data_IF_858772203038
#
_entry.id   IF_858772203038
#
_cell.length_a   1.000
_cell.length_b   1.000
_cell.length_c   1.000
_cell.angle_alpha   90.00
_cell.angle_beta   90.00
_cell.angle_gamma   90.00
#
_symmetry.space_group_name_H-M   'P 1'
#
loop_
_entity.id
_entity.type
_entity.pdbx_description
1 polymer ?
#
# COMPACT_ATOMS: atom_id res chain seq x y z
N UNK A 1 -25.71 35.42 -64.61
CA UNK A 1 -24.44 34.63 -64.34
C UNK A 1 -24.57 33.87 -63.18
N UNK A 2 -25.03 32.81 -63.25
CA UNK A 2 -25.53 31.60 -62.17
C UNK A 2 -24.11 31.32 -61.40
N UNK A 3 -23.90 30.97 -59.75
CA UNK A 3 -22.97 30.47 -59.32
C UNK A 3 -23.71 30.11 -58.36
N UNK A 4 -23.76 28.68 -58.15
CA UNK A 4 -24.44 27.98 -57.03
C UNK A 4 -23.90 27.76 -55.99
N UNK A 5 -24.51 27.16 -54.87
CA UNK A 5 -23.93 27.04 -53.33
C UNK A 5 -22.73 25.44 -53.39
N UNK A 6 -21.70 25.65 -53.11
CA UNK A 6 -21.05 24.94 -52.94
C UNK A 6 -21.35 24.15 -50.66
N UNK A 7 -21.89 22.86 -50.93
CA UNK A 7 -22.15 22.00 -50.21
C UNK A 7 -20.28 21.72 -50.12
N UNK A 8 -20.12 21.62 -48.81
CA UNK A 8 -18.97 21.04 -48.51
C UNK A 8 -18.57 20.46 -46.75
N UNK A 9 -19.85 20.42 -45.87
CA UNK A 9 -19.27 19.89 -44.78
C UNK A 9 -19.18 18.76 -44.63
N UNK A 10 -17.96 18.23 -44.83
CA UNK A 10 -17.08 16.87 -44.24
C UNK A 10 -17.30 16.95 -42.53
N UNK A 11 -18.62 16.44 -42.03
CA UNK A 11 -18.42 16.33 -40.40
C UNK A 11 -17.62 15.22 -39.97
N UNK A 12 -16.47 15.41 -39.29
CA UNK A 12 -15.45 14.82 -39.00
C UNK A 12 -16.14 13.69 -37.97
N UNK A 13 -16.81 12.69 -38.11
CA UNK A 13 -16.92 11.58 -37.18
C UNK A 13 -15.62 11.84 -36.41
N UNK A 14 -15.57 11.97 -35.14
CA UNK A 14 -14.44 11.56 -34.18
C UNK A 14 -15.14 10.11 -33.95
N UNK A 15 -13.85 9.17 -34.60
CA UNK A 15 -13.90 8.20 -34.51
C UNK A 15 -13.81 8.17 -32.56
N UNK A 16 -14.72 7.37 -32.08
CA UNK A 16 -14.81 7.24 -30.49
C UNK A 16 -13.55 6.26 -30.34
N UNK A 17 -12.36 6.75 -29.63
CA UNK A 17 -11.68 6.03 -29.55
C UNK A 17 -11.90 5.02 -28.34
N UNK A 18 -11.21 3.53 -28.71
CA UNK A 18 -11.98 2.32 -27.91
C UNK A 18 -11.59 2.59 -26.29
N UNK A 19 -12.54 2.13 -25.62
CA UNK A 19 -11.71 2.31 -24.00
C UNK A 19 -10.82 1.36 -23.84
N UNK A 20 -10.31 0.61 -24.44
CA UNK A 20 -9.53 -0.30 -23.95
C UNK A 20 -8.24 -0.19 -25.66
N UNK A 21 -7.66 0.81 -25.52
CA UNK A 21 -6.92 0.53 -26.43
C UNK A 21 -5.69 -0.59 -26.66
N UNK A 22 -5.75 -1.09 -27.88
CA UNK A 22 -4.65 -2.10 -28.46
C UNK A 22 -3.33 -1.73 -29.27
N UNK A 23 -2.58 -1.78 -28.56
CA UNK A 23 -1.19 -1.14 -28.54
C UNK A 23 -0.08 -2.25 -28.98
N UNK A 24 0.90 -2.46 -30.18
CA UNK A 24 1.83 -3.22 -30.74
C UNK A 24 2.79 -3.18 -29.26
N UNK A 25 3.53 -4.32 -28.70
CA UNK A 25 5.02 -4.62 -27.90
C UNK A 25 5.81 -3.12 -28.14
N UNK A 26 6.19 -3.35 -29.69
CA UNK A 26 6.96 -1.88 -29.73
C UNK A 26 6.94 -0.52 -29.74
N UNK A 27 5.69 0.00 -29.77
CA UNK A 27 4.86 1.08 -29.19
C UNK A 27 4.51 1.09 -27.53
N UNK A 28 4.87 0.39 -26.87
CA UNK A 28 4.10 0.22 -25.51
C UNK A 28 4.66 1.36 -24.74
N UNK A 29 5.89 1.85 -24.99
CA UNK A 29 6.78 3.04 -24.13
C UNK A 29 5.62 4.19 -24.41
N UNK A 30 5.18 5.02 -25.45
CA UNK A 30 4.27 5.84 -26.10
C UNK A 30 3.21 5.95 -25.08
N UNK A 31 2.32 4.88 -24.77
CA UNK A 31 1.11 4.68 -24.64
C UNK A 31 1.46 4.40 -23.06
N UNK A 32 2.07 3.68 -22.03
CA UNK A 32 2.80 3.41 -20.77
C UNK A 32 3.17 4.46 -20.35
N UNK A 33 3.37 5.48 -20.82
CA UNK A 33 4.66 6.63 -20.77
C UNK A 33 3.57 7.26 -19.20
N UNK A 34 2.30 7.30 -19.45
CA UNK A 34 1.36 7.92 -18.54
C UNK A 34 1.02 7.39 -17.22
N UNK A 35 1.23 6.11 -17.62
CA UNK A 35 1.01 4.72 -16.31
C UNK A 35 2.35 4.56 -15.45
N UNK A 36 3.19 4.73 -16.58
CA UNK A 36 4.85 4.78 -15.94
C UNK A 36 5.58 6.12 -14.73
N UNK A 37 4.92 7.14 -15.14
CA UNK A 37 5.59 8.21 -14.73
C UNK A 37 4.47 8.98 -13.52
N UNK A 38 3.47 8.32 -13.09
CA UNK A 38 2.67 7.67 -12.22
C UNK A 38 3.46 9.08 -10.63
N UNK A 39 4.90 9.56 -10.69
CA UNK A 39 5.54 9.82 -9.76
C UNK A 39 5.09 11.22 -9.93
N UNK A 40 4.10 11.66 -11.12
CA UNK A 40 4.07 12.98 -10.99
C UNK A 40 2.47 13.34 -9.90
N UNK A 41 2.54 11.90 -9.46
CA UNK A 41 1.30 12.49 -8.29
C UNK A 41 1.62 13.50 -7.37
N UNK A 42 3.30 13.41 -6.87
CA UNK A 42 3.72 14.67 -6.11
C UNK A 42 4.09 15.76 -6.64
N UNK A 43 3.06 16.61 -7.26
CA UNK A 43 2.59 18.17 -7.58
C UNK A 43 3.76 19.04 -6.68
N UNK A 44 4.42 19.85 -6.57
CA UNK A 44 4.90 20.89 -6.29
C UNK A 44 3.95 21.52 -5.45
N UNK A 45 2.86 21.87 -5.65
CA UNK A 45 1.46 22.52 -4.87
C UNK A 45 0.94 21.71 -4.24
N UNK A 46 0.68 20.40 -3.99
CA UNK A 46 0.54 19.42 -3.57
C UNK A 46 1.35 19.74 -2.21
N UNK A 47 2.65 19.56 -2.68
CA UNK A 47 3.45 18.98 -1.72
C UNK A 47 3.44 20.59 -0.24
N UNK A 48 3.49 22.22 -1.34
CA UNK A 48 3.55 23.09 -0.38
C UNK A 48 2.18 23.34 0.83
N UNK A 49 1.35 22.52 -0.23
CA UNK A 49 0.10 22.66 0.53
C UNK A 49 -0.07 22.05 1.92
N UNK A 50 1.29 20.59 1.50
CA UNK A 50 0.91 19.59 2.66
C UNK A 50 1.83 20.04 3.57
N UNK A 51 2.84 20.37 3.32
CA UNK A 51 3.84 21.24 4.28
C UNK A 51 2.91 22.13 5.10
N UNK A 52 2.16 23.26 4.62
CA UNK A 52 1.15 24.25 5.01
C UNK A 52 0.57 23.65 6.52
N UNK A 53 -0.16 22.21 6.00
CA UNK A 53 -1.04 21.60 6.62
C UNK A 53 -0.07 20.94 7.91
N UNK A 54 0.99 20.15 7.79
CA UNK A 54 1.76 19.54 8.84
C UNK A 54 2.10 20.75 10.02
N UNK A 55 2.47 21.62 9.42
CA UNK A 55 3.71 22.62 10.46
C UNK A 55 2.22 23.54 11.13
N UNK A 56 0.60 23.74 10.80
CA UNK A 56 0.03 24.05 11.30
C UNK A 56 -0.46 23.15 12.19
N UNK A 57 -0.65 21.41 12.43
CA UNK A 57 -1.31 20.85 12.88
C UNK A 57 -0.22 20.96 14.15
N UNK A 58 1.25 20.76 13.98
CA UNK A 58 2.37 20.91 14.95
C UNK A 58 2.50 22.21 15.47
N UNK A 59 1.69 23.47 15.41
CA UNK A 59 1.48 24.19 16.10
C UNK A 59 0.15 24.31 16.89
N UNK A 60 -0.97 24.28 16.40
CA UNK A 60 -1.80 24.04 16.88
C UNK A 60 -2.20 23.29 17.55
N UNK A 61 -2.22 21.78 17.68
CA UNK A 61 -2.71 20.54 17.74
C UNK A 61 -4.11 20.24 17.12
N UNK A 62 -5.24 20.05 17.65
CA UNK A 62 -6.83 19.86 17.98
C UNK A 62 -7.08 20.82 17.23
N UNK A 63 -6.93 22.02 17.71
CA UNK A 63 -7.30 23.34 17.28
C UNK A 63 -7.36 22.83 15.62
N UNK A 64 -6.17 22.71 14.79
CA UNK A 64 -5.77 23.12 13.39
C UNK A 64 -6.64 21.53 12.58
N UNK A 65 -6.20 21.01 13.26
CA UNK A 65 -7.64 19.37 12.99
C UNK A 65 -8.33 19.64 12.27
N UNK A 66 -9.18 20.40 13.68
CA UNK A 66 -10.66 20.67 13.83
C UNK A 66 -10.96 21.89 12.42
N UNK A 67 -10.49 22.71 12.50
CA UNK A 67 -10.30 23.90 11.12
C UNK A 67 -10.38 23.46 9.85
N UNK A 68 -9.29 22.31 9.88
CA UNK A 68 -8.64 21.84 8.61
C UNK A 68 -10.29 20.68 8.09
N UNK A 69 -10.57 19.72 8.88
CA UNK A 69 -11.78 19.03 9.33
C UNK A 69 -12.82 20.09 8.48
N UNK A 70 -13.21 20.76 9.43
CA UNK A 70 -14.08 21.81 9.08
C UNK A 70 -14.63 22.23 7.79
N UNK A 71 -13.06 22.58 6.94
CA UNK A 71 -12.51 23.04 5.59
C UNK A 71 -12.97 22.05 4.37
N UNK A 72 -12.70 21.21 4.53
CA UNK A 72 -12.34 20.27 3.52
C UNK A 72 -13.52 19.14 3.37
N UNK A 73 -13.87 18.73 4.70
CA UNK A 73 -15.21 17.73 5.11
C UNK A 73 -16.63 18.71 5.10
N UNK A 74 -16.41 19.65 5.58
CA UNK A 74 -17.64 20.48 5.51
C UNK A 74 -18.09 20.20 7.31
N UNK A 75 -17.56 19.76 7.81
CA UNK A 75 -18.05 19.26 9.29
C UNK A 75 -16.95 19.70 10.48
N UNK A 76 -17.13 19.76 11.99
CA UNK A 76 -16.44 20.11 12.52
C UNK A 76 -16.76 18.77 13.67
N UNK A 77 -16.35 17.76 13.54
CA UNK A 77 -16.55 16.77 14.61
C UNK A 77 -15.73 16.92 16.03
N UNK A 78 -16.87 15.80 16.97
CA UNK A 78 -16.26 15.47 18.12
C UNK A 78 -14.36 14.31 17.32
N UNK A 79 -13.38 15.02 17.54
CA UNK A 79 -12.66 14.13 16.79
C UNK A 79 -12.51 12.67 17.47
N UNK A 80 -12.14 11.84 18.91
CA UNK A 80 -12.64 10.54 19.34
C UNK A 80 -13.96 10.03 19.24
N UNK A 81 -14.09 9.27 19.02
CA UNK A 81 -15.28 8.68 18.65
C UNK A 81 -15.42 7.96 20.02
N UNK A 82 -16.75 8.11 20.66
CA UNK A 82 -16.99 7.45 21.74
C UNK A 82 -17.25 5.98 21.48
N UNK A 83 -16.29 4.78 22.45
CA UNK A 83 -16.59 3.18 22.55
C UNK A 83 -17.88 2.96 22.49
N UNK A 84 -18.79 3.37 23.30
CA UNK A 84 -20.42 3.06 23.08
C UNK A 84 -20.91 3.15 22.02
N UNK A 85 -20.43 4.40 21.04
CA UNK A 85 -21.25 4.47 19.71
C UNK A 85 -20.65 2.85 18.80
N UNK A 86 -19.28 2.88 19.05
CA UNK A 86 -18.60 1.93 18.40
C UNK A 86 -19.20 0.48 18.77
N UNK A 87 -19.75 0.26 20.05
CA UNK A 87 -20.12 -1.38 20.77
C UNK A 87 -21.45 -0.96 19.84
N UNK A 88 -22.45 0.32 19.76
CA UNK A 88 -23.63 0.40 19.12
C UNK A 88 -23.70 0.13 17.68
N UNK A 89 -22.40 0.16 17.22
CA UNK A 89 -22.34 0.28 15.43
C UNK A 89 -21.93 -1.15 14.76
N UNK A 90 -21.06 -1.90 15.80
CA UNK A 90 -21.01 -3.12 15.78
C UNK A 90 -21.78 -4.15 16.15
N UNK A 91 -23.06 -3.63 16.80
CA UNK A 91 -24.49 -4.36 17.14
C UNK A 91 -25.31 -4.04 16.09
N UNK A 92 -25.53 -3.32 15.53
CA UNK A 92 -26.32 -3.10 14.43
C UNK A 92 -25.97 -3.52 13.01
N UNK A 93 -24.42 -4.09 13.06
CA UNK A 93 -24.03 -4.84 11.82
C UNK A 93 -25.03 -6.50 11.32
N UNK A 94 -25.28 -5.83 10.51
CA UNK A 94 -25.98 -7.28 9.78
C UNK A 94 -24.85 -8.46 9.78
N UNK A 95 -25.67 -9.43 10.49
CA UNK A 95 -25.21 -10.69 11.27
C UNK A 95 -24.09 -11.77 9.60
N UNK A 96 -24.95 -11.62 8.73
CA UNK A 96 -24.01 -12.44 7.60
C UNK A 96 -22.93 -11.70 7.33
N UNK A 97 -23.09 -10.10 6.94
CA UNK A 97 -21.91 -9.31 6.67
C UNK A 97 -20.80 -9.43 8.24
N UNK A 98 -21.43 -9.58 8.92
CA UNK A 98 -20.33 -9.89 10.18
C UNK A 98 -19.61 -11.50 10.25
N UNK A 99 -20.32 -12.02 10.01
CA UNK A 99 -19.93 -13.57 9.67
C UNK A 99 -18.32 -13.34 8.41
N UNK A 100 -18.80 -12.80 7.42
CA UNK A 100 -17.81 -12.51 6.46
C UNK A 100 -16.64 -11.95 6.81
N UNK A 101 -16.76 -10.58 7.65
CA UNK A 101 -15.97 -9.86 7.96
C UNK A 101 -14.85 -10.65 9.30
N UNK A 102 -15.41 -11.30 9.99
CA UNK A 102 -15.00 -12.35 10.99
C UNK A 102 -14.33 -13.25 10.19
N UNK A 103 -14.40 -13.98 9.05
CA UNK A 103 -13.54 -14.72 8.52
C UNK A 103 -12.91 -14.24 7.75
N UNK A 104 -13.23 -13.15 7.31
CA UNK A 104 -11.96 -12.61 6.08
C UNK A 104 -10.70 -11.98 7.30
N UNK A 105 -11.37 -11.27 8.20
CA UNK A 105 -10.08 -10.99 9.50
C UNK A 105 -9.28 -12.25 10.11
N UNK A 106 -9.90 -13.54 9.97
CA UNK A 106 -9.14 -14.54 10.49
C UNK A 106 -8.27 -15.25 9.50
N UNK A 107 -8.59 -15.19 8.07
CA UNK A 107 -7.62 -15.78 7.24
C UNK A 107 -6.59 -14.61 7.18
N UNK A 108 -6.53 -13.16 7.42
CA UNK A 108 -5.56 -12.15 7.18
C UNK A 108 -4.36 -12.71 8.01
N UNK A 109 -5.67 -13.21 9.29
CA UNK A 109 -4.24 -12.90 10.53
C UNK A 109 -3.90 -14.60 10.24
N UNK A 110 -4.33 -15.85 9.87
CA UNK A 110 -3.39 -16.59 9.55
C UNK A 110 -2.53 -16.61 8.41
N UNK A 111 -2.79 -15.90 7.68
CA UNK A 111 -1.72 -15.65 6.55
C UNK A 111 -0.61 -14.41 7.11
N UNK A 112 -0.64 -13.65 8.25
CA UNK A 112 0.38 -12.83 8.85
C UNK A 112 1.25 -13.41 9.81
N UNK A 113 0.16 -14.55 10.69
CA UNK A 113 1.34 -15.41 11.89
C UNK A 113 2.24 -15.98 11.08
N UNK A 114 1.98 -16.71 10.01
CA UNK A 114 3.19 -17.39 8.91
C UNK A 114 4.52 -16.70 8.45
N UNK A 115 4.06 -15.27 8.69
CA UNK A 115 4.88 -13.85 8.30
C UNK A 115 6.02 -13.51 9.58
N UNK A 116 5.50 -14.08 11.01
CA UNK A 116 5.97 -13.38 11.99
C UNK A 116 7.81 -14.52 12.33
N UNK A 117 8.43 -13.66 12.18
CA UNK A 117 10.48 -13.91 12.26
C UNK A 117 10.40 -13.89 13.79
N UNK A 118 11.20 -14.81 14.20
CA UNK A 118 11.79 -15.39 15.32
C UNK A 118 13.21 -14.54 16.00
N UNK A 119 13.23 -13.96 16.86
CA UNK A 119 14.11 -13.61 17.70
C UNK A 119 14.97 -14.26 17.63
N UNK A 120 16.43 -14.73 17.26
CA UNK A 120 17.53 -15.55 17.68
C UNK A 120 18.82 -15.43 18.52
N UNK A 121 19.70 -16.15 18.78
CA UNK A 121 20.91 -16.24 19.03
C UNK A 121 21.89 -17.08 18.46
N UNK A 122 23.24 -17.11 18.64
CA UNK A 122 23.83 -17.86 18.10
C UNK A 122 25.21 -17.61 19.62
N UNK A 123 25.64 -18.75 20.24
CA UNK A 123 26.34 -18.26 20.95
C UNK A 123 27.76 -19.15 20.42
N UNK A 124 29.28 -18.22 20.24
CA UNK A 124 30.09 -19.31 20.08
C UNK A 124 31.62 -18.41 20.14
N UNK A 125 32.37 -19.48 20.89
CA UNK A 125 33.43 -19.59 21.94
C UNK A 125 33.75 -17.75 22.75
N UNK A 126 32.84 -17.90 22.87
CA UNK A 126 32.33 -16.87 24.59
C UNK A 126 31.51 -15.81 23.88
N UNK A 127 31.18 -15.88 23.07
CA UNK A 127 30.75 -14.53 21.73
C UNK A 127 28.92 -15.00 21.83
N UNK A 128 28.04 -14.22 22.30
CA UNK A 128 27.09 -14.09 22.37
C UNK A 128 25.92 -12.90 20.76
N UNK A 129 26.19 -13.60 19.53
CA UNK A 129 25.21 -12.35 18.79
C UNK A 129 24.09 -13.11 18.77
N UNK A 130 22.97 -11.67 18.42
CA UNK A 130 21.59 -11.93 18.25
C UNK A 130 20.62 -11.00 17.59
N UNK A 131 19.36 -11.34 17.55
CA UNK A 131 18.67 -10.25 17.04
C UNK A 131 17.41 -10.35 18.01
N UNK A 132 16.79 -9.50 18.89
CA UNK A 132 15.63 -9.25 19.60
C UNK A 132 14.37 -8.39 18.64
N UNK A 133 13.82 -9.17 18.16
CA UNK A 133 12.54 -8.55 17.37
C UNK A 133 11.53 -8.12 18.55
N UNK A 134 10.70 -7.29 18.19
CA UNK A 134 10.29 -6.92 19.30
C UNK A 134 9.07 -5.67 18.55
N UNK A 135 7.41 -5.89 18.47
CA UNK A 135 6.50 -4.79 17.91
C UNK A 135 6.83 -3.12 17.95
N UNK A 136 6.86 -2.70 17.63
CA UNK A 136 5.86 -1.11 18.03
C UNK A 136 4.98 -0.95 19.38
N UNK A 137 5.02 0.31 19.59
CA UNK A 137 3.96 0.58 20.98
C UNK A 137 2.48 0.88 20.28
N UNK A 138 2.33 2.02 19.60
CA UNK A 138 1.77 2.21 18.40
C UNK A 138 1.41 2.56 16.95
N UNK A 139 0.52 1.67 16.20
CA UNK A 139 0.47 1.83 15.47
C UNK A 139 -0.60 3.21 14.82
N UNK A 140 -0.61 3.80 13.95
CA UNK A 140 -1.73 5.00 12.90
C UNK A 140 -1.93 4.35 11.85
N UNK A 141 -3.22 3.85 11.93
CA UNK A 141 -3.92 3.06 11.02
C UNK A 141 -4.94 4.07 10.13
N UNK A 142 -4.69 4.71 9.15
CA UNK A 142 -4.94 5.53 7.69
C UNK A 142 -6.33 4.75 7.12
N UNK A 143 -7.60 5.23 7.35
CA UNK A 143 -8.87 4.10 6.46
C UNK A 143 -9.64 5.16 6.04
N UNK A 144 -9.23 5.31 4.30
CA UNK A 144 -9.73 6.22 3.71
C UNK A 144 -10.92 6.26 3.90
N UNK A 145 -12.24 7.15 3.34
CA UNK A 145 -13.34 7.15 3.31
C UNK A 145 -13.71 8.64 2.41
N UNK A 146 -14.19 7.54 0.82
CA UNK A 146 -14.61 8.58 0.27
C UNK A 146 -15.68 8.61 -1.11
N UNK A 147 -15.60 8.00 -2.04
CA UNK A 147 -16.89 7.35 -2.52
C UNK A 147 -17.64 6.13 -2.18
N UNK A 148 -16.99 5.45 -1.60
CA UNK A 148 -17.17 3.80 -0.74
C UNK A 148 -16.51 3.48 0.31
N UNK A 149 -17.33 2.78 1.43
CA UNK A 149 -16.82 2.50 2.85
C UNK A 149 -16.11 1.76 2.58
N UNK A 150 -14.75 1.27 3.29
CA UNK A 150 -13.23 0.30 3.46
C UNK A 150 -13.00 -0.16 4.49
N UNK A 151 -14.20 -1.01 4.73
CA UNK A 151 -13.93 -2.18 5.73
C UNK A 151 -12.64 -2.70 5.93
N UNK A 152 -12.79 -3.39 4.66
CA UNK A 152 -10.80 -4.49 4.28
C UNK A 152 -10.15 -3.18 4.44
N UNK A 153 -9.88 -1.89 4.24
CA UNK A 153 -8.72 -1.39 4.85
C UNK A 153 -8.46 -1.30 6.26
N UNK A 154 -9.56 -1.41 7.15
CA UNK A 154 -9.15 -1.32 8.36
C UNK A 154 -8.74 -3.14 8.45
N UNK A 155 -9.30 -3.83 8.40
CA UNK A 155 -8.96 -5.18 8.53
C UNK A 155 -7.26 -5.50 7.74
N UNK A 156 -7.02 -5.38 6.79
CA UNK A 156 -5.70 -5.36 6.19
C UNK A 156 -4.62 -4.93 6.83
N UNK A 157 -5.19 -3.31 7.89
CA UNK A 157 -4.08 -2.58 8.01
C UNK A 157 -4.12 -2.71 10.04
N UNK A 158 -5.17 -3.05 10.18
CA UNK A 158 -4.94 -4.12 12.02
C UNK A 158 -4.45 -5.29 12.29
N UNK A 159 -4.74 -5.96 10.97
CA UNK A 159 -4.59 -7.47 11.49
C UNK A 159 -3.43 -7.73 11.79
N UNK A 160 -2.45 -7.48 10.77
CA UNK A 160 -0.56 -7.60 10.79
C UNK A 160 -0.44 -6.82 11.96
N UNK A 161 -0.92 -5.82 11.97
CA UNK A 161 -0.44 -5.26 13.66
C UNK A 161 -0.23 -5.71 15.09
N UNK A 162 -2.01 -6.22 15.05
CA UNK A 162 -2.33 -7.20 15.79
C UNK A 162 -1.69 -8.33 16.38
N UNK A 163 -1.37 -9.14 14.84
CA UNK A 163 -0.12 -10.08 14.96
C UNK A 163 0.78 -10.14 15.23
N UNK A 164 1.71 -8.65 14.90
CA UNK A 164 3.00 -7.95 15.56
C UNK A 164 2.88 -8.23 17.11
N UNK A 165 1.33 -7.63 17.85
CA UNK A 165 2.13 -7.72 18.66
C UNK A 165 2.27 -6.12 19.53
N UNK A 166 1.36 -5.29 18.88
CA UNK A 166 1.17 -3.67 19.06
C UNK A 166 0.16 -3.75 19.77
N UNK A 167 0.58 -2.77 21.00
CA UNK A 167 -0.36 -2.71 22.20
C UNK A 167 -1.29 -1.56 21.59
N UNK A 168 -1.20 -0.58 21.18
CA UNK A 168 -2.06 0.33 21.09
C UNK A 168 -2.32 0.84 19.24
N UNK A 169 -3.51 0.53 18.77
CA UNK A 169 -4.11 0.96 17.42
C UNK A 169 -5.07 2.03 17.02
N UNK A 170 -4.68 3.12 16.47
CA UNK A 170 -5.21 4.66 16.74
C UNK A 170 -5.72 4.54 15.16
N UNK A 171 -6.65 4.41 14.99
CA UNK A 171 -7.55 4.92 13.60
C UNK A 171 -8.10 6.02 13.63
N UNK A 172 -8.02 6.16 12.12
CA UNK A 172 -8.27 7.70 11.51
C UNK A 172 -9.11 7.57 10.26
N UNK A 173 -10.17 7.81 10.00
CA UNK A 173 -11.09 8.30 8.91
C UNK A 173 -11.66 8.83 8.56
N UNK A 174 -11.99 9.62 7.90
CA UNK A 174 -12.51 11.05 7.48
C UNK A 174 -14.15 10.65 7.66
N UNK A 175 -14.89 11.89 8.88
CA UNK A 175 -15.82 11.74 9.06
C UNK A 175 -17.07 12.45 8.16
N UNK A 176 -18.45 11.49 7.92
CA UNK A 176 -19.39 11.96 7.04
C UNK A 176 -20.33 13.52 8.08
N UNK A 177 -21.21 14.15 6.95
CA UNK A 177 -21.71 14.87 7.68
C UNK A 177 -22.22 15.40 8.72
N UNK A 178 -22.43 14.04 9.63
CA UNK A 178 -22.72 13.75 10.89
C UNK A 178 -21.67 13.74 11.53
N UNK A 179 -20.75 13.67 11.30
CA UNK A 179 -19.54 14.13 12.10
C UNK A 179 -18.88 12.84 12.29
N UNK A 180 -19.21 12.32 11.85
CA UNK A 180 -18.74 10.40 11.89
C UNK A 180 -18.05 9.73 11.21
N UNK A 181 -16.86 8.84 11.50
CA UNK A 181 -16.76 7.75 10.62
C UNK A 181 -17.82 7.09 10.16
N UNK A 182 -17.60 6.48 8.93
CA UNK A 182 -19.05 5.42 8.31
C UNK A 182 -18.85 4.31 8.99
N UNK A 183 -20.14 3.92 9.22
CA UNK A 183 -20.75 2.56 10.38
C UNK A 183 -19.78 1.59 10.69
N UNK A 184 -19.94 0.96 8.74
CA UNK A 184 -18.83 -0.10 9.07
C UNK A 184 -17.32 0.08 9.14
N UNK A 185 -17.28 1.34 9.10
CA UNK A 185 -15.60 1.33 9.44
C UNK A 185 -15.45 1.32 10.83
N UNK A 186 -16.08 1.80 11.65
CA UNK A 186 -16.68 1.94 13.28
C UNK A 186 -17.06 0.08 13.67
N UNK A 187 -17.98 -0.32 13.07
CA UNK A 187 -18.15 -1.33 13.51
C UNK A 187 -17.06 -2.60 12.85
N UNK A 188 -16.56 -2.27 12.05
CA UNK A 188 -15.11 -3.33 12.09
C UNK A 188 -14.39 -3.22 12.82
N UNK A 189 -13.88 -1.98 13.15
CA UNK A 189 -12.68 -1.37 14.08
C UNK A 189 -13.37 -2.27 15.33
N UNK A 190 -14.23 -2.08 15.49
CA UNK A 190 -14.72 -2.56 17.11
C UNK A 190 -14.12 -3.95 17.07
N UNK A 191 -15.05 -4.70 15.77
CA UNK A 191 -14.93 -6.03 15.68
C UNK A 191 -13.56 -6.91 16.20
N UNK A 192 -12.29 -6.26 15.64
CA UNK A 192 -10.53 -5.60 15.53
C UNK A 192 -10.59 -5.73 16.92
N UNK A 193 -11.50 -5.17 17.80
CA UNK A 193 -11.04 -4.75 19.48
C UNK A 193 -10.55 -3.08 19.72
N UNK A 194 -10.52 -2.80 18.34
CA UNK A 194 -10.28 -1.26 18.58
C UNK A 194 -10.79 -0.61 18.95
N UNK A 195 -10.10 0.52 19.98
CA UNK A 195 -11.23 1.30 21.16
C UNK A 195 -10.53 2.98 20.26
N UNK A 196 -9.37 3.28 19.81
CA UNK A 196 -8.93 4.53 19.50
C UNK A 196 -9.35 5.05 18.10
N UNK A 197 -10.67 5.13 17.88
CA UNK A 197 -11.26 5.74 16.68
C UNK A 197 -11.71 6.97 16.32
N UNK A 198 -10.60 7.43 15.16
CA UNK A 198 -10.78 9.27 15.17
C UNK A 198 -11.41 9.70 14.06
N UNK A 199 -12.11 10.81 14.04
CA UNK A 199 -13.19 11.39 12.74
C UNK A 199 -12.30 12.44 12.66
N UNK A 200 -11.68 12.24 11.40
CA UNK A 200 -10.54 13.24 10.69
C UNK A 200 -9.71 12.05 9.81
N UNK A 201 -9.80 12.86 8.26
CA UNK A 201 -9.20 12.16 7.16
C UNK A 201 -8.51 13.07 6.83
N UNK A 202 -7.61 13.31 5.56
CA UNK A 202 -6.54 13.94 4.95
C UNK A 202 -5.33 13.97 5.62
N UNK A 203 -4.66 14.95 5.04
CA UNK A 203 -2.73 15.41 5.39
C UNK A 203 -2.90 15.57 6.92
N UNK A 204 -4.14 16.29 7.72
CA UNK A 204 -4.26 16.71 8.69
C UNK A 204 -4.14 15.10 9.97
N UNK A 205 -4.83 14.20 9.18
CA UNK A 205 -5.04 12.76 10.32
C UNK A 205 -3.66 12.38 10.28
N UNK A 206 -2.34 12.65 9.22
CA UNK A 206 -1.47 12.00 9.34
C UNK A 206 -0.09 13.03 9.98
N UNK A 207 -1.00 14.29 9.95
CA UNK A 207 0.10 15.08 11.00
C UNK A 207 -0.55 14.93 12.11
N UNK A 208 -1.61 14.56 12.77
CA UNK A 208 -1.78 14.13 14.12
C UNK A 208 -1.34 13.08 14.59
N UNK A 209 -1.45 12.08 13.72
CA UNK A 209 -0.86 10.72 13.95
C UNK A 209 0.69 10.78 14.06
N UNK A 210 1.49 11.66 13.63
CA UNK A 210 2.64 11.79 13.39
C UNK A 210 3.55 12.70 14.65
N UNK A 211 2.75 13.91 14.80
CA UNK A 211 3.32 14.94 15.89
C UNK A 211 2.67 14.45 17.58
N UNK A 212 1.60 13.99 17.03
CA UNK A 212 0.59 13.68 18.41
C UNK A 212 0.25 15.25 18.95
N UNK A 213 -1.37 15.26 19.31
CA UNK A 213 -2.66 16.26 19.78
C UNK A 213 -2.52 16.13 20.95
N UNK A 214 -3.52 16.98 21.52
CA UNK A 214 -4.08 16.67 22.78
C UNK A 214 -5.30 15.40 22.79
N UNK A 215 -5.65 15.48 21.89
CA UNK A 215 -6.95 14.09 21.74
C UNK A 215 -6.31 13.15 21.26
N UNK A 216 -5.22 13.04 20.17
CA UNK A 216 -4.49 11.99 18.94
C UNK A 216 -3.30 11.87 19.69
N UNK A 217 -2.44 10.70 20.31
CA UNK A 217 -1.57 10.17 20.53
C UNK A 217 -0.19 10.29 19.19
N UNK A 218 0.73 10.70 19.41
CA UNK A 218 1.90 10.35 18.70
C UNK A 218 1.73 9.13 18.22
N UNK A 219 2.20 8.55 16.95
CA UNK A 219 2.47 7.05 16.89
C UNK A 219 3.57 6.60 16.41
N UNK A 220 4.53 5.27 16.56
CA UNK A 220 5.68 5.06 15.78
C UNK A 220 5.59 4.61 14.03
N UNK A 221 3.90 4.46 13.59
CA UNK A 221 4.10 3.93 12.20
C UNK A 221 3.05 3.81 12.13
N UNK A 222 2.68 5.06 11.20
CA UNK A 222 1.48 5.51 10.17
C UNK A 222 1.55 4.26 9.08
N UNK A 223 0.19 3.49 8.80
CA UNK A 223 0.13 2.55 7.75
C UNK A 223 -1.32 2.78 7.38
N UNK A 224 -1.89 2.73 5.60
CA UNK A 224 -2.86 2.56 5.00
C UNK A 224 -2.99 3.21 3.87
N UNK A 225 -3.60 2.98 2.42
CA UNK A 225 -3.69 3.79 1.69
C UNK A 225 -4.96 5.21 1.53
N UNK A 226 -4.18 6.00 0.92
CA UNK A 226 -4.72 7.58 0.64
C UNK A 226 -4.78 8.05 -0.59
N UNK A 227 -5.39 9.25 -0.73
CA UNK A 227 -4.85 10.23 -1.68
C UNK A 227 -3.78 10.80 -1.98
N UNK A 228 -3.66 11.84 -3.12
CA UNK A 228 -2.38 12.37 -3.21
C UNK A 228 -1.88 13.34 -1.66
N UNK A 229 -2.71 14.01 -1.27
CA UNK A 229 -2.51 14.71 0.06
C UNK A 229 -1.78 13.73 0.88
N UNK A 230 -2.69 13.01 1.49
CA UNK A 230 -1.96 11.48 2.27
C UNK A 230 -1.12 11.30 2.02
N UNK A 231 -0.32 10.18 0.91
CA UNK A 231 0.60 9.67 0.29
C UNK A 231 1.70 10.82 0.31
N UNK A 232 1.53 11.93 0.30
CA UNK A 232 2.31 13.49 -0.13
C UNK A 232 2.88 13.34 1.95
N UNK A 233 1.70 13.51 2.41
CA UNK A 233 1.95 14.07 3.90
C UNK A 233 2.80 12.62 4.87
N UNK A 234 2.18 11.32 4.30
CA UNK A 234 3.00 9.90 4.98
C UNK A 234 4.88 10.25 4.57
N UNK A 235 5.13 11.00 3.42
CA UNK A 235 6.34 10.98 2.56
C UNK A 235 7.38 11.83 3.50
N UNK A 236 6.29 13.06 3.67
CA UNK A 236 6.85 14.25 4.48
C UNK A 236 7.03 13.74 6.06
N UNK A 237 6.26 12.95 6.52
CA UNK A 237 6.57 13.16 8.24
C UNK A 237 8.10 11.73 8.37
N UNK A 238 8.36 11.06 7.37
CA UNK A 238 9.29 10.23 6.91
C UNK A 238 10.80 10.66 8.13
N UNK A 239 11.00 9.72 9.04
CA UNK A 239 12.06 10.36 10.03
C UNK A 239 11.71 11.28 11.18
N UNK A 240 10.52 11.21 11.52
CA UNK A 240 9.38 11.72 12.44
C UNK A 240 8.75 10.58 13.08
N UNK A 241 8.24 9.63 11.70
CA UNK A 241 7.43 8.41 12.36
C UNK A 241 7.63 7.73 11.24
N UNK A 242 7.90 6.09 11.35
CA UNK A 242 7.78 4.88 10.27
C UNK A 242 6.40 5.05 9.33
N UNK A 243 6.85 4.97 8.01
CA UNK A 243 5.19 4.30 7.04
C UNK A 243 5.88 2.82 6.72
N UNK A 244 4.22 2.39 5.81
CA UNK A 244 4.28 1.25 4.70
C UNK A 244 5.26 1.57 3.77
N UNK A 245 4.26 2.50 2.82
CA UNK A 245 5.01 3.03 2.04
C UNK A 245 4.15 4.27 1.24
N UNK A 246 4.57 4.38 -0.02
CA UNK A 246 4.18 5.72 -0.48
C UNK A 246 3.15 5.90 -1.39
N UNK A 247 2.05 5.15 -1.58
CA UNK A 247 1.07 4.39 -2.75
C UNK A 247 0.20 5.69 -3.93
N UNK A 248 0.50 5.20 -4.71
CA UNK A 248 0.20 5.69 -5.61
C UNK A 248 -1.33 5.60 -5.88
N UNK A 249 -2.22 5.56 -7.36
CA UNK A 249 -3.04 5.46 -7.93
C UNK A 249 -2.84 3.80 -8.40
N UNK A 250 -4.30 2.88 -7.85
CA UNK A 250 -3.89 1.26 -8.17
C UNK A 250 -3.69 0.75 -9.39
N UNK A 251 -3.27 -0.23 -9.57
CA UNK A 251 -3.24 -0.66 -10.97
C UNK A 251 -3.21 -2.44 -11.17
N UNK A 252 -3.77 -2.93 -12.39
CA UNK A 252 -3.29 -4.23 -12.56
C UNK A 252 -3.09 -4.40 -14.05
N UNK A 253 -1.82 -5.61 -13.82
CA UNK A 253 -1.86 -6.04 -14.82
C UNK A 253 -2.21 -7.15 -14.84
N UNK A 254 -3.21 -7.79 -16.46
CA UNK A 254 -3.66 -9.25 -16.62
C UNK A 254 -2.40 -9.67 -17.48
N UNK A 255 -2.08 -11.04 -17.61
CA UNK A 255 -0.95 -11.40 -18.17
C UNK A 255 -1.68 -12.65 -18.90
N UNK A 256 -1.97 -12.74 -19.95
CA UNK A 256 -3.09 -13.80 -20.40
C UNK A 256 -2.18 -14.42 -22.06
N UNK A 257 -2.33 -15.83 -22.34
CA UNK A 257 -2.00 -16.45 -23.14
C UNK A 257 -3.23 -16.46 -24.33
N UNK A 258 -3.20 -17.00 -25.16
CA UNK A 258 -4.47 -17.15 -26.24
C UNK A 258 -5.50 -17.60 -26.32
N UNK A 259 -5.17 -18.33 -25.02
CA UNK A 259 -6.51 -19.73 -24.80
C UNK A 259 -7.19 -19.13 -23.28
N UNK A 260 -7.05 -17.70 -22.94
CA UNK A 260 -7.76 -17.29 -21.85
C UNK A 260 -9.13 -16.70 -22.41
N UNK A 261 -9.86 -16.91 -21.35
CA UNK A 261 -11.43 -16.60 -21.33
C UNK A 261 -12.08 -15.01 -21.67
N UNK A 262 -11.83 -14.13 -22.74
CA UNK A 262 -12.02 -12.72 -22.63
C UNK A 262 -12.82 -12.34 -21.61
N UNK A 263 -13.95 -13.07 -21.23
CA UNK A 263 -14.12 -11.87 -20.11
C UNK A 263 -13.92 -11.74 -18.86
N UNK A 264 -13.30 -13.23 -18.50
CA UNK A 264 -12.10 -13.06 -16.92
C UNK A 264 -11.90 -12.09 -17.13
N UNK A 265 -10.53 -12.05 -18.12
CA UNK A 265 -9.38 -10.70 -18.28
C UNK A 265 -10.34 -9.54 -18.47
N UNK A 266 -11.52 -9.38 -19.29
CA UNK A 266 -12.07 -7.95 -19.28
C UNK A 266 -12.35 -7.35 -17.53
N UNK A 267 -12.89 -8.44 -16.56
CA UNK A 267 -13.85 -8.19 -15.72
C UNK A 267 -12.27 -7.75 -14.41
N UNK A 268 -11.79 -8.75 -15.05
CA UNK A 268 -10.34 -8.47 -14.04
C UNK A 268 -9.70 -6.84 -14.32
N UNK A 269 -9.56 -6.10 -15.37
CA UNK A 269 -9.38 -5.37 -15.88
C UNK A 269 -10.27 -3.63 -15.47
N UNK A 270 -11.46 -4.40 -15.40
CA UNK A 270 -13.02 -3.29 -14.89
C UNK A 270 -12.53 -3.39 -13.11
N UNK A 271 -12.44 -4.45 -12.50
CA UNK A 271 -12.06 -4.48 -11.27
C UNK A 271 -11.57 -3.63 -10.79
N UNK A 272 -10.31 -3.66 -11.49
CA UNK A 272 -9.27 -2.08 -11.00
C UNK A 272 -9.54 -0.95 -11.45
N UNK A 273 -9.72 -0.94 -12.65
CA UNK A 273 -10.08 0.79 -13.17
C UNK A 273 -11.87 1.43 -12.57
N UNK A 274 -12.54 0.98 -12.11
CA UNK A 274 -13.67 1.46 -11.22
C UNK A 274 -13.22 2.10 -10.00
N UNK A 275 -11.63 2.31 -9.58
CA UNK A 275 -11.52 2.18 -8.16
C UNK A 275 -11.45 3.64 -8.25
N UNK A 276 -10.66 4.51 -8.74
CA UNK A 276 -10.22 5.86 -9.33
C UNK A 276 -10.08 6.02 -11.43
N UNK A 277 -10.22 7.28 -11.63
CA UNK A 277 -10.03 7.82 -12.55
C UNK A 277 -8.45 7.75 -13.19
N UNK A 278 -7.61 7.58 -12.35
CA UNK A 278 -6.55 7.42 -12.51
C UNK A 278 -5.98 6.07 -12.13
N UNK A 279 -6.41 5.10 -11.48
CA UNK A 279 -6.21 3.30 -11.65
C UNK A 279 -5.98 3.46 -13.45
N UNK A 280 -5.05 2.21 -13.48
CA UNK A 280 -4.30 1.51 -14.41
C UNK A 280 -4.71 0.18 -14.52
N UNK A 281 -5.07 -0.35 -15.87
CA UNK A 281 -5.80 -1.87 -15.86
C UNK A 281 -5.21 -2.21 -17.41
N UNK A 282 -3.53 -2.97 -17.11
CA UNK A 282 -3.01 -3.41 -18.88
C UNK A 282 -3.30 -4.83 -19.18
N UNK A 283 -3.55 -5.49 -20.00
CA UNK A 283 -3.80 -6.70 -20.65
C UNK A 283 -2.41 -7.11 -21.19
N UNK A 284 -1.57 -7.80 -20.71
CA UNK A 284 -0.34 -8.23 -21.77
C UNK A 284 -0.68 -9.46 -22.29
N UNK A 285 -0.36 -9.77 -23.63
CA UNK A 285 -0.83 -11.27 -24.00
C UNK A 285 0.12 -10.69 -25.56
N UNK A 286 0.72 -12.72 -26.15
CA UNK A 286 0.50 -12.96 -27.27
C UNK A 286 0.07 -12.89 -28.49
N UNK A 287 -1.67 -12.76 -28.15
CA UNK A 287 -2.57 -13.24 -28.50
C UNK A 287 -3.31 -12.04 -29.11
N UNK A 288 -3.18 -11.55 -30.34
CA UNK A 288 -3.89 -10.34 -31.26
C UNK A 288 -5.34 -10.29 -30.81
N UNK A 289 -6.44 -11.69 -31.33
CA UNK A 289 -7.06 -12.40 -31.13
C UNK A 289 -7.66 -11.94 -29.48
N UNK A 290 -7.09 -12.61 -28.58
CA UNK A 290 -7.71 -12.31 -27.37
C UNK A 290 -7.74 -10.51 -27.00
N UNK A 291 -6.62 -9.83 -27.80
CA UNK A 291 -6.50 -8.69 -27.03
C UNK A 291 -7.86 -8.10 -27.97
N UNK A 292 -8.42 -8.29 -28.99
CA UNK A 292 -9.64 -8.50 -29.69
C UNK A 292 -11.23 -7.90 -28.75
N UNK A 293 -10.84 -9.80 -28.53
CA UNK A 293 -11.93 -10.04 -27.75
C UNK A 293 -12.14 -9.61 -26.59
N UNK A 294 -11.25 -8.97 -25.51
CA UNK A 294 -11.32 -8.64 -24.22
C UNK A 294 -11.78 -7.30 -24.22
N UNK A 295 -11.32 -6.04 -25.20
CA UNK A 295 -11.42 -5.02 -25.88
C UNK A 295 -13.12 -5.45 -25.95
N UNK A 296 -13.27 -5.88 -26.83
CA UNK A 296 -14.85 -6.85 -27.48
C UNK A 296 -16.23 -6.53 -25.68
N UNK A 297 -15.18 -7.15 -24.95
CA UNK A 297 -15.83 -7.65 -23.78
C UNK A 297 -15.97 -6.51 -22.73
N UNK A 298 -14.94 -5.74 -22.12
CA UNK A 298 -14.77 -4.24 -21.75
C UNK A 298 -15.77 -3.25 -22.27
N UNK A 299 -16.09 -3.32 -23.84
CA UNK A 299 -17.29 -2.09 -24.22
C UNK A 299 -18.43 -2.42 -23.92
N UNK A 300 -18.65 -3.55 -23.95
CA UNK A 300 -20.19 -4.94 -23.21
C UNK A 300 -20.61 -4.64 -21.91
N UNK A 301 -19.07 -4.86 -20.88
CA UNK A 301 -19.38 -4.65 -19.98
C UNK A 301 -19.48 -3.35 -18.89
N UNK A 302 -18.93 -2.50 -20.01
CA UNK A 302 -18.69 -1.07 -19.29
C UNK A 302 -20.30 -0.31 -18.72
N UNK A 303 -21.01 -0.42 -19.74
CA UNK A 303 -22.38 0.43 -19.62
C UNK A 303 -23.22 0.05 -18.66
N UNK A 304 -23.19 -1.84 -18.31
CA UNK A 304 -23.97 -2.31 -17.01
C UNK A 304 -23.02 -1.89 -15.68
N UNK A 305 -22.29 -1.35 -15.88
CA UNK A 305 -21.63 -1.04 -14.13
C UNK A 305 -22.21 0.55 -13.56
N UNK A 306 -22.32 0.18 -11.98
CA UNK A 306 -22.59 1.47 -11.61
C UNK A 306 -21.91 2.77 -11.78
N UNK A 307 -20.03 2.13 -11.95
CA UNK A 307 -19.18 3.22 -11.79
C UNK A 307 -18.72 3.91 -13.68
N UNK A 308 -19.14 3.07 -14.39
CA UNK A 308 -19.34 3.43 -15.64
C UNK A 308 -18.62 4.84 -16.06
N UNK A 309 -18.97 5.63 -15.44
CA UNK A 309 -17.95 6.83 -15.85
C UNK A 309 -16.38 6.92 -15.33
N UNK A 310 -16.00 6.79 -14.00
CA UNK A 310 -15.09 6.26 -13.90
C UNK A 310 -14.17 5.29 -14.39
N UNK A 311 -14.93 4.39 -15.18
CA UNK A 311 -14.18 3.30 -16.17
C UNK A 311 -14.27 3.93 -17.71
N UNK A 312 -14.54 5.00 -18.01
CA UNK A 312 -14.49 5.95 -19.17
C UNK A 312 -13.59 6.89 -18.86
N UNK A 313 -13.14 6.99 -17.76
CA UNK A 313 -12.14 7.94 -17.68
C UNK A 313 -10.48 7.23 -17.65
N UNK A 314 -11.21 6.23 -16.89
CA UNK A 314 -9.44 5.53 -16.67
C UNK A 314 -8.94 4.99 -17.53
N UNK A 315 -10.09 3.99 -18.40
CA UNK A 315 -9.36 3.10 -19.45
C UNK A 315 -8.71 3.58 -20.71
N UNK A 316 -9.18 4.71 -21.14
CA UNK A 316 -8.84 5.25 -22.35
C UNK A 316 -7.43 5.96 -21.89
N UNK A 317 -7.23 6.84 -20.84
CA UNK A 317 -6.51 7.61 -20.48
C UNK A 317 -4.57 6.88 -19.46
N UNK A 318 -5.25 5.48 -18.79
CA UNK A 318 -4.29 4.41 -18.31
C UNK A 318 -4.35 2.67 -18.30
N UNK A 319 -5.64 2.89 -19.66
CA UNK A 319 -5.58 1.21 -19.66
C UNK A 319 -4.79 1.20 -21.24
N UNK A 320 -4.73 -0.35 -21.32
CA UNK A 320 -4.44 -0.69 -22.23
C UNK A 320 -4.41 -2.62 -22.86
N UNK A 321 -4.47 -2.46 -24.20
CA UNK A 321 -4.08 -3.75 -24.43
C UNK A 321 -2.47 -3.86 -25.08
N UNK A 322 -1.55 -4.89 -24.68
CA UNK A 322 -0.37 -5.08 -25.25
C UNK A 322 -0.19 -6.08 -25.62
N UNK A 323 0.21 -6.11 -27.40
CA UNK A 323 0.34 -7.16 -27.76
C UNK A 323 1.73 -7.43 -28.41
N UNK A 324 2.38 -8.58 -27.77
CA UNK A 324 3.67 -9.19 -27.51
C UNK A 324 4.03 -9.85 -28.94
N UNK A 325 5.22 -9.94 -29.04
CA UNK A 325 5.58 -11.02 -30.09
C UNK A 325 5.96 -12.90 -29.73
N UNK A 326 5.72 -12.72 -28.34
CA UNK A 326 5.93 -14.10 -27.59
C UNK A 326 5.61 -14.08 -26.00
N UNK A 327 5.28 -15.17 -25.30
CA UNK A 327 5.53 -14.93 -23.67
C UNK A 327 6.42 -14.57 -23.18
N UNK A 328 7.89 -14.49 -23.58
CA UNK A 328 8.87 -13.80 -23.39
C UNK A 328 8.94 -12.26 -23.15
N UNK A 329 8.45 -12.06 -24.43
CA UNK A 329 8.27 -10.36 -24.19
C UNK A 329 7.01 -10.46 -23.63
N UNK A 330 5.97 -10.75 -23.12
CA UNK A 330 5.01 -10.63 -22.25
C UNK A 330 5.26 -10.35 -20.81
N UNK A 331 6.58 -11.31 -20.58
CA UNK A 331 7.09 -11.75 -19.35
C UNK A 331 7.78 -10.43 -18.86
N UNK A 332 8.90 -10.01 -19.88
CA UNK A 332 9.46 -8.69 -19.94
C UNK A 332 8.89 -7.50 -19.68
N UNK A 333 7.83 -7.78 -20.53
CA UNK A 333 6.56 -6.30 -20.16
C UNK A 333 6.28 -6.02 -18.90
N UNK A 334 5.79 -7.37 -18.33
CA UNK A 334 5.09 -7.49 -16.80
C UNK A 334 6.17 -6.81 -15.93
N UNK A 335 7.43 -7.46 -16.42
CA UNK A 335 8.49 -7.02 -15.26
C UNK A 335 9.35 -5.49 -15.20
N UNK A 336 8.82 -4.89 -16.77
CA UNK A 336 9.10 -3.44 -16.88
C UNK A 336 8.37 -2.42 -16.28
N UNK A 337 6.21 -3.37 -16.15
CA UNK A 337 5.86 -2.29 -15.24
C UNK A 337 6.10 -2.91 -13.85
N UNK A 338 6.56 -3.62 -13.13
CA UNK A 338 6.33 -4.24 -11.57
C UNK A 338 5.44 -3.82 -11.12
N UNK A 339 3.89 -3.91 -11.60
CA UNK A 339 2.53 -3.87 -11.06
C UNK A 339 2.48 -4.26 -9.62
N UNK A 340 1.20 -3.62 -9.47
CA UNK A 340 0.43 -3.83 -7.66
C UNK A 340 -0.04 -5.02 -7.46
N UNK A 341 -0.69 -5.66 -8.31
CA UNK A 341 -1.80 -6.50 -8.92
C UNK A 341 -1.01 -7.29 -10.41
N UNK A 342 -1.16 -8.57 -10.24
CA UNK A 342 -0.94 -9.39 -11.35
C UNK A 342 -1.75 -10.17 -11.71
N UNK A 343 -2.57 -10.55 -12.25
CA UNK A 343 -3.20 -11.92 -12.79
C UNK A 343 -2.78 -12.50 -14.13
N UNK A 344 -2.43 -13.81 -13.42
CA UNK A 344 -1.74 -14.80 -14.91
C UNK A 344 -2.98 -15.72 -15.02
N UNK A 345 -4.00 -15.44 -16.39
CA UNK A 345 -4.62 -16.32 -16.90
C UNK A 345 -4.39 -17.16 -17.80
N UNK A 346 -3.40 -18.21 -17.63
CA UNK A 346 -2.52 -18.93 -18.96
C UNK A 346 -2.54 -20.99 -18.08
N UNK A 347 -2.69 -21.28 -19.08
CA UNK A 347 -2.18 -22.61 -18.62
C UNK A 347 -1.41 -23.28 -17.85
N UNK A 348 0.02 -22.82 -17.83
CA UNK A 348 0.97 -22.55 -17.28
C UNK A 348 1.56 -21.18 -15.93
N UNK A 349 0.38 -21.06 -15.46
CA UNK A 349 0.57 -19.80 -14.51
C UNK A 349 1.60 -20.30 -13.91
N UNK A 350 1.65 -21.28 -12.73
CA UNK A 350 2.97 -21.22 -11.68
C UNK A 350 4.18 -21.17 -12.57
N UNK A 351 4.75 -21.38 -13.81
CA UNK A 351 5.47 -21.50 -14.02
C UNK A 351 6.08 -20.01 -14.86
N UNK A 352 4.61 -19.31 -15.46
CA UNK A 352 5.06 -18.12 -15.70
C UNK A 352 5.49 -17.07 -14.47
N UNK A 353 4.86 -17.49 -13.33
CA UNK A 353 5.48 -17.04 -12.12
C UNK A 353 5.95 -17.14 -11.60
N UNK A 354 7.16 -18.03 -12.13
CA UNK A 354 8.40 -18.49 -11.66
C UNK A 354 8.82 -17.85 -12.65
N UNK A 355 9.02 -17.05 -13.41
CA UNK A 355 9.51 -16.14 -14.44
C UNK A 355 9.82 -14.84 -14.08
N UNK A 356 8.56 -14.24 -13.77
CA UNK A 356 8.37 -12.97 -12.83
C UNK A 356 8.87 -12.51 -11.75
N UNK A 357 9.62 -11.36 -11.70
CA UNK A 357 10.51 -11.18 -10.31
C UNK A 357 10.16 -9.90 -9.87
N UNK A 358 8.99 -8.93 -10.17
CA UNK A 358 8.87 -7.66 -10.12
C UNK A 358 6.92 -7.74 -10.05
N UNK A 359 6.38 -7.61 -8.85
CA UNK A 359 4.46 -7.44 -8.73
C UNK A 359 4.49 -7.25 -7.13
N UNK A 360 3.82 -6.53 -6.50
CA UNK A 360 2.98 -6.63 -5.56
C UNK A 360 2.29 -7.66 -4.74
N UNK A 361 1.17 -8.24 -5.59
CA UNK A 361 0.25 -9.58 -5.41
C UNK A 361 0.37 -10.32 -6.66
N UNK A 362 0.38 -11.50 -6.56
CA UNK A 362 0.06 -12.31 -7.59
C UNK A 362 -1.14 -13.29 -7.76
N UNK A 363 -1.44 -13.64 -8.66
CA UNK A 363 -3.00 -14.21 -8.57
C UNK A 363 -3.13 -15.45 -9.82
N UNK A 364 -2.65 -16.49 -9.54
CA UNK A 364 -2.79 -17.30 -10.56
C UNK A 364 -4.28 -18.44 -11.24
N UNK A 365 -4.18 -18.36 -12.25
CA UNK A 365 -5.08 -18.90 -13.04
C UNK A 365 -6.43 -18.70 -13.05
N UNK A 366 -7.38 -18.89 -14.10
CA UNK A 366 -8.83 -18.38 -14.00
C UNK A 366 -10.08 -18.32 -12.74
N UNK A 367 -9.35 -19.02 -11.70
CA UNK A 367 -10.28 -18.99 -10.13
C UNK A 367 -9.73 -18.25 -9.24
N UNK A 368 -9.24 -17.23 -9.85
CA UNK A 368 -8.29 -16.37 -8.59
C UNK A 368 -8.20 -14.84 -9.09
N UNK A 369 -9.60 -14.65 -9.31
CA UNK A 369 -9.73 -13.03 -9.41
C UNK A 369 -9.22 -12.09 -8.18
N UNK A 370 -7.99 -11.01 -8.67
CA UNK A 370 -8.19 -9.89 -7.74
C UNK A 370 -9.21 -9.37 -6.38
N UNK A 371 -9.88 -9.91 -6.65
CA UNK A 371 -11.32 -9.46 -5.18
C UNK A 371 -10.73 -10.39 -4.22
N UNK A 372 -10.64 -11.63 -4.42
CA UNK A 372 -10.39 -13.16 -3.68
C UNK A 372 -9.46 -12.85 -2.74
N UNK A 373 -8.27 -11.79 -3.45
CA UNK A 373 -6.99 -11.08 -2.32
C UNK A 373 -7.35 -10.49 -1.58
N UNK A 374 -8.16 -9.28 -2.52
CA UNK A 374 -8.53 -7.86 -1.77
C UNK A 374 -9.65 -8.14 -0.60
N UNK A 375 -10.15 -9.02 -0.39
CA UNK A 375 -11.39 -9.06 0.42
C UNK A 375 -11.26 -10.46 1.48
N UNK A 376 -10.69 -11.75 1.05
CA UNK A 376 -10.97 -12.98 1.73
C UNK A 376 -10.29 -13.79 1.95
N UNK A 377 -9.12 -13.77 0.81
CA UNK A 377 -8.09 -15.04 0.66
C UNK A 377 -7.12 -15.35 1.78
N UNK A 378 -6.52 -13.72 2.62
CA UNK A 378 -5.64 -13.43 3.44
C UNK A 378 -4.50 -12.59 3.19
N UNK A 379 -3.64 -12.75 2.19
CA UNK A 379 -2.67 -11.75 1.87
C UNK A 379 -3.28 -9.93 1.77
N UNK A 380 -2.11 -8.98 2.43
CA UNK A 380 -2.47 -7.98 2.20
C UNK A 380 -3.20 -7.29 0.81
N UNK A 381 -4.01 -6.48 1.09
CA UNK A 381 -4.37 -5.67 -0.73
C UNK A 381 -3.94 -4.29 -0.16
N UNK A 382 -2.78 -3.78 1.14
CA UNK A 382 -2.16 -2.28 1.18
C UNK A 382 -0.51 -2.89 0.17
N UNK A 383 -0.96 -2.18 -0.87
CA UNK A 383 0.98 -2.59 -2.12
C UNK A 383 1.25 -1.96 -2.47
N UNK A 384 2.67 -1.94 -2.91
CA UNK A 384 3.39 -1.31 -3.56
C UNK A 384 3.03 -0.58 -4.95
N UNK A 385 2.86 0.22 -5.42
CA UNK A 385 2.25 1.24 -6.68
C UNK A 385 3.29 2.01 -7.55
N UNK A 386 3.10 2.54 -8.39
CA UNK A 386 4.19 3.08 -9.37
C UNK A 386 5.09 2.11 -9.80
N UNK A 387 5.25 0.72 -9.90
CA UNK A 387 6.64 0.06 -10.12
C UNK A 387 7.46 0.10 -8.65
N UNK A 388 7.29 0.60 -7.65
CA UNK A 388 7.55 0.20 -6.21
C UNK A 388 7.74 -0.98 -5.98
N UNK A 389 7.16 -2.35 -6.86
CA UNK A 389 7.41 -3.66 -6.22
C UNK A 389 8.37 -4.06 -6.57
N UNK A 390 9.60 -3.48 -7.24
CA UNK A 390 11.14 -3.79 -7.64
C UNK A 390 11.20 -3.99 -5.98
N UNK A 391 11.34 -3.01 -5.12
CA UNK A 391 12.27 -2.78 -3.87
C UNK A 391 11.11 -2.85 -2.69
N UNK A 392 9.47 -2.53 -2.52
CA UNK A 392 9.14 -2.38 -1.87
C UNK A 392 8.12 -3.60 -1.58
N UNK A 393 7.40 -4.26 -0.47
CA UNK A 393 6.03 -5.61 -0.32
C UNK A 393 5.31 -5.05 0.10
N UNK A 394 4.17 -5.39 -0.33
CA UNK A 394 2.84 -5.89 0.61
C UNK A 394 3.18 -5.32 2.38
N UNK A 395 2.47 -4.86 2.67
CA UNK A 395 2.17 -3.93 4.02
C UNK A 395 2.30 -5.77 4.61
N UNK A 396 2.74 -6.08 5.98
CA UNK A 396 2.66 -6.99 6.49
C UNK A 396 3.22 -6.90 8.05
N UNK A 397 3.70 -8.05 8.78
CA UNK A 397 4.07 -7.84 10.18
C UNK A 397 5.48 -6.95 10.40
N UNK A 398 6.08 -7.09 9.23
CA UNK A 398 7.39 -6.35 9.39
C UNK A 398 7.75 -4.95 9.24
N UNK A 399 6.52 -4.37 8.78
CA UNK A 399 6.68 -2.84 8.92
C UNK A 399 5.95 -2.28 10.91
N UNK A 400 5.46 -3.33 11.38
CA UNK A 400 5.47 -3.28 12.67
C UNK A 400 6.30 -3.64 13.74
N UNK A 401 7.58 -4.30 13.41
CA UNK A 401 8.70 -4.69 13.91
C UNK A 401 9.52 -4.22 13.86
N UNK A 402 10.68 -3.74 15.16
CA UNK A 402 11.58 -3.45 15.59
C UNK A 402 12.72 -4.45 15.63
N UNK A 403 14.01 -4.92 14.91
CA UNK A 403 15.31 -5.72 15.32
C UNK A 403 16.00 -4.74 15.66
N UNK A 404 16.03 -5.33 16.82
CA UNK A 404 17.77 -4.73 18.01
C UNK A 404 18.62 -5.82 18.21
N UNK A 405 19.80 -5.34 17.55
CA UNK A 405 21.00 -6.39 17.70
C UNK A 405 21.61 -6.56 19.01
N UNK A 406 22.01 -7.97 19.50
CA UNK A 406 21.97 -7.99 21.06
C UNK A 406 23.78 -8.64 20.70
N UNK A 407 24.62 -8.34 21.34
CA UNK A 407 26.29 -8.85 21.59
C UNK A 407 26.34 -8.86 23.13
N UNK A 408 27.19 -9.96 23.65
CA UNK A 408 27.84 -10.25 24.77
C UNK A 408 29.05 -10.98 24.45
N UNK A 409 30.33 -10.53 24.59
CA UNK A 409 31.46 -10.93 24.80
C UNK A 409 31.59 -11.55 26.19
N UNK A 410 32.45 -12.46 26.76
CA UNK A 410 33.09 -12.84 27.79
C UNK A 410 34.46 -12.33 28.15
N UNK A 411 34.91 -12.12 29.19
CA UNK A 411 36.63 -11.73 29.22
C UNK A 411 37.57 -12.65 28.12
N UNK A 412 37.10 -13.85 28.01
CA UNK A 412 38.32 -14.17 27.23
C UNK A 412 37.89 -14.07 25.60
N UNK A 413 37.04 -14.10 25.56
CA UNK A 413 36.53 -13.43 24.11
C UNK A 413 36.91 -12.43 23.66
N UNK A 414 36.67 -11.21 24.63
CA UNK A 414 37.30 -10.18 24.56
C UNK A 414 39.59 -9.66 24.85
N UNK A 415 39.78 -10.69 25.33
CA UNK A 415 41.16 -11.24 25.47
C UNK A 415 41.57 -11.49 24.20
N UNK A 416 40.89 -12.18 23.45
CA UNK A 416 41.36 -12.95 21.83
C UNK A 416 41.05 -12.11 20.84
N UNK A 417 40.12 -11.46 20.88
CA UNK A 417 39.81 -10.69 19.92
C UNK A 417 40.45 -8.48 19.87
N UNK A 418 40.02 -8.30 21.40
CA UNK A 418 40.14 -6.55 21.74
C UNK A 418 41.42 -6.35 20.81
N UNK A 419 42.62 -6.46 20.66
CA UNK A 419 43.77 -5.80 19.90
C UNK A 419 43.09 -5.68 18.48
N UNK A 420 42.99 -6.41 18.23
CA UNK A 420 42.37 -6.41 16.59
C UNK A 420 40.98 -5.32 16.40
N UNK A 421 40.01 -5.55 17.25
CA UNK A 421 39.24 -4.43 17.67
C UNK A 421 39.89 -3.08 17.51
N UNK A 422 40.88 -3.28 18.85
CA UNK A 422 41.11 -1.51 18.72
C UNK A 422 42.07 -1.13 17.49
N UNK A 423 42.98 -2.05 17.12
CA UNK A 423 43.88 -1.29 16.30
C UNK A 423 43.27 -1.13 14.67
N UNK A 424 41.25 -1.94 14.44
CA UNK A 424 40.98 -1.87 13.41
C UNK A 424 40.20 0.07 13.53
N UNK A 425 40.10 0.21 14.96
CA UNK A 425 39.27 1.67 15.97
C UNK A 425 40.54 2.87 15.29
N UNK A 426 41.56 2.28 15.40
CA UNK A 426 43.04 3.24 15.19
C UNK A 426 42.98 3.61 13.59
N UNK A 427 43.04 2.35 12.93
CA UNK A 427 42.99 2.49 11.19
C UNK A 427 41.67 3.81 10.77
N UNK A 428 40.80 3.56 11.59
CA UNK A 428 39.59 4.91 11.35
C UNK A 428 39.71 6.16 12.35
N UNK A 429 41.47 6.40 12.56
CA UNK A 429 41.77 7.46 13.87
C UNK A 429 40.75 7.56 14.42
N UNK A 430 39.75 6.82 15.21
CA UNK A 430 38.79 6.65 16.13
C UNK A 430 39.37 6.36 17.91
N UNK A 431 40.27 7.08 18.21
CA UNK A 431 41.38 6.29 19.04
C UNK A 431 40.47 6.36 20.40
N UNK A 432 38.94 7.18 20.68
CA UNK A 432 38.70 6.61 21.67
C UNK A 432 37.81 5.07 22.06
N UNK A 433 37.69 4.90 20.72
CA UNK A 433 36.87 3.03 20.59
C UNK A 433 38.07 2.29 20.67
N UNK A 434 39.29 2.80 20.30
CA UNK A 434 40.59 1.76 20.82
C UNK A 434 40.73 1.76 22.16
N UNK A 435 40.90 2.57 22.86
CA UNK A 435 40.98 3.13 24.25
C UNK A 435 39.67 2.32 25.32
N UNK A 436 38.14 2.47 24.66
CA UNK A 436 37.39 1.62 25.13
C UNK A 436 38.23 0.20 25.30
N UNK A 437 37.99 -0.54 24.66
CA UNK A 437 38.31 -1.54 24.31
C UNK A 437 40.21 -1.98 25.23
N UNK A 438 40.64 -1.19 24.95
CA UNK A 438 42.18 -1.43 25.96
C UNK A 438 42.00 -1.16 27.40
N UNK A 439 41.30 -0.51 27.58
CA UNK A 439 41.01 -0.01 29.59
C UNK A 439 40.60 -1.41 29.84
N UNK A 440 39.35 -2.42 29.13
CA UNK A 440 38.74 -3.17 29.68
C UNK A 440 40.12 -4.35 29.74
N UNK A 441 40.89 -4.69 28.54
CA UNK A 441 41.62 -5.40 28.22
C UNK A 441 43.09 -5.26 29.56
N UNK A 442 43.27 -4.12 29.41
CA UNK A 442 44.04 -4.06 31.02
C UNK A 442 43.57 -4.25 31.87
N UNK A 443 42.32 -3.95 32.40
CA UNK A 443 41.73 -4.76 33.88
C UNK A 443 41.14 -6.13 33.92
N UNK A 444 41.46 -6.74 32.80
CA UNK A 444 41.13 -8.37 32.55
C UNK A 444 42.81 -8.86 33.40
N UNK A 445 43.77 -8.04 32.53
CA UNK A 445 45.13 -8.58 32.82
C UNK A 445 46.02 -7.82 34.72
N UNK A 446 44.87 -7.10 35.30
CA UNK A 446 45.50 -6.77 36.59
C UNK A 446 45.42 -8.34 37.41
N UNK A 447 46.10 -8.39 38.57
CA UNK A 447 45.91 -9.44 39.27
C UNK A 447 44.56 -8.96 39.83
N UNK A 448 44.02 -10.15 40.47
CA UNK A 448 42.53 -9.86 41.46
C UNK A 448 43.41 -9.73 42.87
N UNK A 449 42.72 -8.13 43.49
CA UNK A 449 43.14 -8.06 45.03
C UNK A 449 42.55 -9.18 45.56
#
# INVERSE_FOLDING_TARGET
>A
MNRGPHLGGRGRFRAVSALLPIVPYADRHDRLAAVLDRRAVFDAGIEAAVRGILADVRQRGDAAVLDLTERFDGVRPRLRVPTDLLDATLAALDPDLRRVLETAAANVRRFHEAEMPRSWQTEEDGGLVGQRISPVERAGLYVPAGTAPLPSSVIMNAVPALVAGVDELHVCSPPGLDGLPHPLVLATARLLGIEHVYAVGGAQAVAALAFGTETVPRVDVIVGPGNAYVATAKKLVVGEVGIDSVAGPSEVVVLADGDADPTFAAADLLAQAEHDERASAVLVTPSAALAVAVQAEVERLVPELPRAETLRASLPAYGAAIVTGSMDEAVACVDELAPEHLVILADDAEGLWGRIRHAGAVFLGPHTPEPVGDYYAGPNHVLPTGGTARFASALGVGVFLRRQSVLRYTPERLQADGEAVARFAEAETLDAHALAVRVRLAALAAPAL
#
